data_IF_495850629617
#
_entry.id   IF_495850629617
#
_cell.length_a   1.000
_cell.length_b   1.000
_cell.length_c   1.000
_cell.angle_alpha   90.00
_cell.angle_beta   90.00
_cell.angle_gamma   90.00
#
_symmetry.space_group_name_H-M   'P 1'
#
loop_
_entity.id
_entity.type
_entity.pdbx_description
1 polymer ?
#
# COMPACT_ATOMS: atom_id res chain seq x y z
N UNK A 1 -1.60 -31.63 25.31
CA UNK A 1 -1.46 -30.26 25.81
C UNK A 1 -1.55 -29.42 24.44
N UNK A 2 -2.33 -29.09 23.70
CA UNK A 2 -2.68 -27.95 22.77
C UNK A 2 -1.81 -26.82 23.17
N UNK A 3 -0.53 -26.38 22.59
CA UNK A 3 0.53 -25.10 22.51
C UNK A 3 -0.50 -24.19 22.37
N UNK A 4 -1.15 -23.32 23.26
CA UNK A 4 -1.28 -21.97 22.90
C UNK A 4 -0.44 -21.57 22.20
N UNK A 5 -0.46 -21.29 20.84
CA UNK A 5 -0.06 -20.04 20.14
C UNK A 5 -0.09 -18.94 20.35
N UNK A 6 -0.03 -18.10 21.06
CA UNK A 6 0.43 -16.80 21.49
C UNK A 6 0.21 -16.14 20.20
N UNK A 7 -1.00 -15.31 19.85
CA UNK A 7 -1.37 -14.57 18.76
C UNK A 7 -0.70 -13.30 18.69
N UNK A 8 0.31 -12.65 17.36
CA UNK A 8 0.87 -12.07 17.70
C UNK A 8 0.11 -10.45 18.00
N UNK A 9 0.68 -9.79 18.71
CA UNK A 9 0.42 -8.35 19.11
C UNK A 9 0.03 -8.03 18.05
N UNK A 10 -1.12 -6.82 18.10
CA UNK A 10 -1.56 -6.08 17.03
C UNK A 10 -0.27 -4.99 17.23
N UNK A 11 -0.29 -4.94 15.81
CA UNK A 11 1.02 -4.02 15.29
C UNK A 11 -0.27 -2.22 15.43
N UNK A 12 0.15 -0.68 15.10
CA UNK A 12 -0.47 0.30 14.75
C UNK A 12 0.41 0.51 13.84
N UNK A 13 -0.38 1.01 12.84
CA UNK A 13 0.05 1.99 11.49
C UNK A 13 -0.57 3.35 11.55
N UNK A 14 -0.21 4.06 10.92
CA UNK A 14 -0.39 5.31 10.39
C UNK A 14 -0.86 6.15 8.97
N UNK A 15 -1.04 7.24 8.74
CA UNK A 15 -1.36 7.63 7.26
C UNK A 15 -0.65 9.16 7.29
N UNK A 16 0.36 9.22 6.03
CA UNK A 16 1.24 10.13 5.71
C UNK A 16 0.43 11.17 4.92
N UNK A 17 0.35 12.30 5.48
CA UNK A 17 -1.17 13.47 5.14
C UNK A 17 -0.51 14.21 3.76
N UNK A 18 -0.16 13.23 2.86
CA UNK A 18 0.44 13.64 1.52
C UNK A 18 -0.72 15.19 0.55
N UNK A 19 -1.35 14.44 1.04
CA UNK A 19 -2.50 15.56 0.37
C UNK A 19 -2.98 16.78 1.66
N UNK A 20 -1.86 17.04 2.51
CA UNK A 20 -2.43 18.28 3.80
C UNK A 20 -3.23 17.49 4.99
N UNK A 21 -3.59 18.58 5.58
CA UNK A 21 -4.13 18.40 6.70
C UNK A 21 -4.75 19.56 7.49
N UNK A 22 -5.90 19.12 8.33
CA UNK A 22 -6.49 20.21 8.57
C UNK A 22 -7.47 19.77 9.50
N UNK A 23 -8.28 20.73 10.28
CA UNK A 23 -9.99 20.16 11.11
C UNK A 23 -10.77 19.83 10.59
N UNK A 24 -10.94 20.12 9.14
CA UNK A 24 -11.97 20.15 8.16
C UNK A 24 -11.53 19.48 6.78
N UNK A 25 -11.85 18.53 6.36
CA UNK A 25 -11.76 17.88 5.18
C UNK A 25 -13.07 18.50 4.03
N UNK A 26 -12.43 18.33 2.49
CA UNK A 26 -13.60 19.25 1.95
C UNK A 26 -13.80 20.42 1.62
N UNK A 27 -12.62 21.13 2.25
CA UNK A 27 -11.96 22.32 2.19
C UNK A 27 -10.98 22.89 0.92
N UNK A 28 -10.94 24.13 0.27
CA UNK A 28 -10.60 24.68 -1.46
C UNK A 28 -8.96 24.06 -0.29
N UNK A 29 -8.52 24.24 0.36
CA UNK A 29 -7.30 23.83 1.00
C UNK A 29 -6.83 23.50 2.08
N UNK A 30 -5.77 22.68 1.97
CA UNK A 30 -5.22 22.21 3.98
C UNK A 30 -5.04 23.58 4.80
N UNK A 31 -5.42 23.19 6.04
CA UNK A 31 -4.68 23.91 7.24
C UNK A 31 -3.28 24.34 7.31
N UNK A 32 -2.61 22.75 6.84
CA UNK A 32 -1.38 22.29 6.67
C UNK A 32 -0.71 21.50 5.39
N UNK A 33 -0.27 22.61 4.75
CA UNK A 33 0.07 22.13 3.12
C UNK A 33 1.48 20.84 3.75
N UNK A 34 1.03 19.91 2.94
CA UNK A 34 1.89 18.72 2.82
C UNK A 34 3.14 19.18 2.09
N UNK A 35 4.41 20.00 2.95
CA UNK A 35 5.47 20.31 2.77
C UNK A 35 6.29 19.00 3.32
N UNK A 36 7.82 18.90 3.02
CA UNK A 36 8.55 18.00 3.78
C UNK A 36 8.97 18.31 4.70
N UNK A 37 9.03 19.33 5.52
CA UNK A 37 8.67 19.46 7.10
C UNK A 37 8.46 18.74 7.84
N UNK A 38 6.96 19.37 7.26
CA UNK A 38 5.49 19.04 8.20
C UNK A 38 5.44 17.29 8.25
N UNK A 39 5.53 16.76 6.86
CA UNK A 39 5.45 15.58 6.59
C UNK A 39 7.02 14.44 7.36
N UNK A 40 8.14 14.98 8.01
CA UNK A 40 9.13 14.51 8.59
C UNK A 40 8.63 14.92 9.82
N UNK A 41 8.32 15.84 10.10
CA UNK A 41 8.28 15.84 11.81
C UNK A 41 6.71 14.96 11.75
N UNK A 42 5.54 14.82 11.45
CA UNK A 42 4.59 13.79 11.00
C UNK A 42 5.58 12.70 11.44
N UNK A 43 5.93 11.64 10.45
CA UNK A 43 6.84 10.70 10.22
C UNK A 43 7.68 10.63 11.66
N UNK A 44 8.73 11.03 11.83
CA UNK A 44 9.19 10.63 13.19
C UNK A 44 8.65 11.03 14.77
N UNK A 45 7.70 11.70 14.77
CA UNK A 45 6.70 11.72 15.89
C UNK A 45 6.48 10.61 15.84
N UNK A 46 5.27 9.67 14.46
CA UNK A 46 4.57 8.68 14.55
C UNK A 46 5.98 7.59 14.87
N UNK A 47 7.16 7.63 14.51
CA UNK A 47 8.20 6.57 14.73
C UNK A 47 8.97 6.97 16.37
N UNK A 48 9.01 7.78 16.68
CA UNK A 48 8.90 8.52 18.36
C UNK A 48 7.62 7.71 19.39
N UNK A 49 6.56 7.68 18.69
CA UNK A 49 5.00 7.35 19.67
C UNK A 49 5.13 5.75 19.28
N UNK A 50 6.20 4.77 18.31
CA UNK A 50 6.19 3.32 18.61
C UNK A 50 4.73 3.50 17.54
N UNK A 51 4.24 4.11 16.56
CA UNK A 51 3.64 3.17 15.58
C UNK A 51 4.98 2.72 14.52
N UNK A 52 4.28 1.40 14.20
CA UNK A 52 4.92 0.40 13.54
C UNK A 52 5.33 0.66 11.75
N UNK A 53 4.45 1.15 11.26
CA UNK A 53 4.41 1.58 9.96
C UNK A 53 3.29 2.78 9.45
N UNK A 54 3.67 3.11 7.96
CA UNK A 54 2.86 4.57 7.70
C UNK A 54 2.53 4.31 6.45
N UNK A 55 1.34 4.52 6.05
CA UNK A 55 0.69 3.94 4.70
C UNK A 55 1.13 5.74 4.00
N UNK A 56 1.39 5.65 3.01
CA UNK A 56 1.49 6.83 2.06
C UNK A 56 0.39 6.52 0.81
N UNK A 57 -0.32 6.91 1.00
CA UNK A 57 -1.34 6.57 -0.21
C UNK A 57 -1.37 6.80 -1.56
N UNK A 58 -1.53 6.78 -3.33
CA UNK A 58 -1.33 7.15 -4.41
C UNK A 58 -2.61 7.87 -4.61
N UNK A 59 -2.35 9.30 -5.27
CA UNK A 59 -3.37 10.27 -6.25
C UNK A 59 -2.57 10.76 -7.44
N UNK A 60 -3.73 11.20 -8.15
CA UNK A 60 -2.39 12.00 -9.23
C UNK A 60 -3.29 13.78 -8.49
N UNK A 61 -4.42 13.79 -8.12
CA UNK A 61 -5.25 15.03 -7.73
C UNK A 61 -4.92 15.10 -6.13
N UNK A 62 -5.37 16.06 -5.44
CA UNK A 62 -5.61 15.77 -3.94
C UNK A 62 -7.21 15.43 -3.90
N UNK A 63 -7.46 14.64 -2.65
CA UNK A 63 -8.16 13.69 -3.06
C UNK A 63 -9.64 14.23 -1.61
N UNK A 64 -8.89 14.99 -0.81
CA UNK A 64 -9.03 15.40 0.41
C UNK A 64 -9.67 16.87 0.73
N UNK A 65 -9.40 17.39 -0.36
CA UNK A 65 -9.33 18.73 -0.68
C UNK A 65 -9.62 19.25 -1.78
N UNK A 66 -9.82 21.20 -2.34
CA UNK A 66 -9.55 21.15 -3.88
C UNK A 66 -9.06 20.28 -4.58
N UNK A 67 -9.01 19.78 -6.06
CA UNK A 67 -8.40 19.06 -6.99
C UNK A 67 -6.91 19.96 -6.88
N UNK A 68 -7.20 21.20 -7.10
CA UNK A 68 -5.77 22.11 -6.85
C UNK A 68 -4.75 22.34 -6.00
N UNK A 69 -5.30 21.84 -4.79
CA UNK A 69 -4.98 22.30 -3.57
C UNK A 69 -3.03 20.86 -3.14
N UNK A 70 -1.81 21.50 -2.80
CA UNK A 70 -0.80 20.70 -2.63
C UNK A 70 -1.26 19.18 -2.55
N UNK A 71 -0.34 18.57 -3.44
CA UNK A 71 -0.78 16.86 -3.24
C UNK A 71 1.16 16.86 -3.36
N UNK A 72 1.44 15.81 -2.35
CA UNK A 72 2.98 15.50 -2.88
C UNK A 72 2.74 14.02 -3.60
N UNK A 73 4.22 13.89 -4.69
CA UNK A 73 4.44 12.50 -4.91
C UNK A 73 4.39 11.11 -4.38
N UNK A 74 4.30 10.16 -4.20
CA UNK A 74 4.42 8.85 -3.06
C UNK A 74 5.55 8.51 -2.82
N UNK A 75 6.27 8.38 -3.98
CA UNK A 75 7.69 7.59 -4.24
C UNK A 75 8.47 8.30 -3.82
N UNK A 76 8.82 9.68 -4.33
CA UNK A 76 9.92 10.18 -4.16
C UNK A 76 9.86 10.81 -2.48
N UNK A 77 8.44 11.06 -1.76
CA UNK A 77 8.34 11.46 -0.56
C UNK A 77 8.58 10.38 -0.22
N UNK A 78 8.19 9.13 -0.11
CA UNK A 78 8.62 7.78 0.75
C UNK A 78 9.82 8.00 0.61
N UNK A 79 11.08 8.13 -0.26
CA UNK A 79 12.29 8.01 -0.20
C UNK A 79 12.76 9.15 0.55
N UNK A 80 12.48 10.43 0.42
CA UNK A 80 12.94 11.09 1.44
C UNK A 80 12.54 10.97 2.71
N UNK A 81 11.70 10.53 2.86
CA UNK A 81 11.31 10.10 4.20
C UNK A 81 12.15 8.72 4.91
N UNK A 82 11.98 7.83 4.26
CA UNK A 82 13.05 6.54 4.66
C UNK A 82 14.25 7.02 4.72
N UNK A 83 14.95 7.84 4.49
CA UNK A 83 16.32 8.66 4.66
C UNK A 83 16.10 9.74 5.89
N UNK A 84 15.11 9.69 6.51
CA UNK A 84 15.71 11.00 7.80
C UNK A 84 14.63 9.74 9.32
N UNK A 85 14.17 8.50 8.93
CA UNK A 85 13.59 7.47 9.85
C UNK A 85 14.84 6.25 10.02
N UNK A 86 14.21 5.87 10.95
CA UNK A 86 15.97 4.95 11.28
C UNK A 86 14.44 3.07 11.40
N UNK A 87 13.35 2.84 11.71
CA UNK A 87 13.12 1.73 12.26
C UNK A 87 11.57 1.24 11.92
N UNK A 88 10.11 2.93 11.62
CA UNK A 88 9.57 2.86 11.15
C UNK A 88 9.22 2.21 9.70
N UNK A 89 8.56 1.20 9.49
CA UNK A 89 8.09 0.85 7.91
C UNK A 89 7.27 1.88 7.18
N UNK A 90 7.36 1.66 5.62
CA UNK A 90 6.58 2.00 5.16
C UNK A 90 6.08 1.49 4.23
N UNK A 91 4.64 1.52 4.27
CA UNK A 91 3.48 0.48 3.74
C UNK A 91 3.11 1.63 2.26
N UNK A 92 3.43 1.57 0.94
CA UNK A 92 3.78 2.34 -0.19
C UNK A 92 2.77 1.73 -1.21
N UNK A 93 1.57 2.83 -1.40
CA UNK A 93 0.68 2.60 -2.75
C UNK A 93 1.43 2.37 -3.62
N UNK A 94 0.83 2.06 -4.49
CA UNK A 94 0.81 1.61 -5.81
C UNK A 94 -0.25 1.26 -6.71
N UNK A 95 -0.82 2.30 -7.93
CA UNK A 95 -1.90 2.02 -8.74
C UNK A 95 -1.09 0.66 -9.71
N UNK A 96 -1.52 -0.02 -10.34
CA UNK A 96 -0.91 -1.12 -11.62
C UNK A 96 -1.07 -0.19 -12.85
N UNK A 97 0.28 -0.53 -13.97
CA UNK A 97 -0.43 0.53 -15.17
C UNK A 97 0.05 2.10 -15.27
N UNK A 98 0.36 2.40 -13.97
CA UNK A 98 0.94 3.64 -13.61
C UNK A 98 2.67 3.73 -13.81
N UNK A 99 3.23 2.78 -13.52
CA UNK A 99 4.86 2.30 -13.37
C UNK A 99 4.80 1.05 -14.23
N UNK A 100 6.11 1.05 -15.33
CA UNK A 100 6.21 -0.36 -15.86
C UNK A 100 6.62 -1.09 -14.54
N UNK A 101 6.93 -2.26 -15.03
CA UNK A 101 6.54 -3.36 -13.71
C UNK A 101 7.95 -3.32 -13.28
N UNK A 102 8.75 -3.50 -14.37
CA UNK A 102 10.24 -3.36 -14.28
C UNK A 102 11.19 -2.36 -13.59
N UNK A 103 10.00 -0.82 -14.01
CA UNK A 103 10.93 0.05 -13.58
C UNK A 103 10.48 0.33 -11.59
N UNK A 104 9.29 -0.50 -11.75
CA UNK A 104 8.44 -0.43 -10.55
C UNK A 104 8.90 -1.39 -9.24
N UNK A 105 9.74 -2.72 -9.90
CA UNK A 105 10.34 -3.45 -9.20
C UNK A 105 12.02 -2.93 -8.73
N UNK A 106 12.16 -2.14 -9.37
CA UNK A 106 13.46 -0.90 -9.44
C UNK A 106 13.30 -0.65 -8.46
N UNK A 107 12.68 0.29 -8.38
CA UNK A 107 12.19 1.23 -7.36
C UNK A 107 11.83 0.73 -5.48
N UNK A 108 11.02 0.28 -6.23
CA UNK A 108 10.73 -0.80 -4.87
C UNK A 108 12.19 -1.35 -3.84
N UNK A 109 12.60 -2.39 -4.53
CA UNK A 109 14.02 -2.41 -4.52
C UNK A 109 14.97 -1.47 -4.23
N UNK A 110 15.48 -0.43 -4.90
CA UNK A 110 16.14 0.84 -4.47
C UNK A 110 15.63 1.36 -3.10
N UNK A 111 14.36 1.81 -2.71
CA UNK A 111 13.92 2.62 -1.90
C UNK A 111 14.16 1.26 -0.36
N UNK A 112 14.12 -0.51 -0.88
CA UNK A 112 14.04 -0.79 0.28
C UNK A 112 15.79 -0.96 1.05
N UNK A 113 16.84 -1.14 -0.37
CA UNK A 113 18.04 -0.88 0.29
C UNK A 113 18.31 0.43 0.92
N UNK A 114 17.78 1.48 0.44
CA UNK A 114 17.88 2.84 1.61
C UNK A 114 17.69 2.82 2.66
N UNK A 115 16.10 2.28 3.12
CA UNK A 115 15.56 2.09 4.24
C UNK A 115 16.46 0.52 4.76
N UNK A 116 17.06 0.45 4.34
CA UNK A 116 17.23 -1.36 5.04
C UNK A 116 16.18 -2.32 5.61
N UNK A 117 15.21 -2.47 4.71
CA UNK A 117 13.67 -3.69 4.55
C UNK A 117 13.24 -3.01 4.95
N UNK A 118 12.65 -1.53 5.39
CA UNK A 118 11.53 -1.10 5.34
C UNK A 118 10.49 -0.90 4.99
N UNK A 119 10.40 -1.59 3.58
CA UNK A 119 9.42 -1.21 2.22
C UNK A 119 8.24 -2.36 2.47
N UNK A 120 7.04 -2.04 2.43
CA UNK A 120 5.73 -3.14 1.83
C UNK A 120 5.07 -2.21 0.64
N UNK A 121 4.56 -3.28 0.38
CA UNK A 121 3.53 -2.36 -0.84
C UNK A 121 2.03 -2.55 -0.77
N UNK A 122 1.54 -1.73 -0.79
CA UNK A 122 -0.20 -1.52 -1.27
C UNK A 122 -0.44 -1.10 -2.27
N UNK A 123 -0.76 -2.41 -2.80
CA UNK A 123 -1.29 -3.13 -4.26
C UNK A 123 -3.04 -1.98 -4.44
N UNK A 124 -3.71 -0.97 -5.63
CA UNK A 124 -4.78 -0.44 -5.30
C UNK A 124 -5.05 -0.52 -6.92
N UNK A 125 -6.14 -2.21 -7.21
CA UNK A 125 -6.26 -1.84 -8.53
C UNK A 125 -7.61 -0.62 -8.68
N UNK A 126 -8.16 -1.04 -7.46
CA UNK A 126 -9.85 -0.17 -7.49
C UNK A 126 -8.97 1.73 -7.39
N UNK A 127 -9.98 2.57 -7.04
CA UNK A 127 -9.73 3.71 -6.91
C UNK A 127 -11.00 4.88 -7.85
N UNK A 128 -10.34 5.78 -7.96
CA UNK A 128 -10.60 6.87 -8.86
C UNK A 128 -10.81 6.78 -10.03
N UNK A 129 -11.44 6.58 -10.90
CA UNK A 129 -11.60 6.23 -12.01
C UNK A 129 -11.03 7.58 -13.03
N UNK A 130 -10.90 8.69 -12.65
CA UNK A 130 -10.57 10.05 -12.93
C UNK A 130 -9.16 10.15 -13.42
N UNK A 131 -8.47 9.07 -12.03
CA UNK A 131 -6.95 9.31 -12.35
C UNK A 131 -6.26 8.18 -13.29
N UNK A 132 -7.04 7.29 -13.86
CA UNK A 132 -6.77 6.45 -14.46
C UNK A 132 -6.72 7.51 -15.94
N UNK A 133 -8.14 7.68 -16.02
CA UNK A 133 -8.31 9.11 -17.14
C UNK A 133 -7.42 9.82 -18.04
N UNK A 134 -7.19 10.48 -16.49
CA UNK A 134 -6.16 11.75 -16.31
C UNK A 134 -4.65 11.52 -16.77
N UNK A 135 -4.08 10.63 -16.64
CA UNK A 135 -3.00 9.61 -16.76
C UNK A 135 -3.27 8.69 -17.93
N UNK A 136 -4.00 8.98 -18.85
CA UNK A 136 -4.22 8.05 -19.93
C UNK A 136 -4.29 6.27 -20.29
N UNK A 137 -4.49 5.70 -18.83
CA UNK A 137 -4.41 4.35 -18.27
C UNK A 137 -5.73 3.84 -18.53
N UNK A 138 -6.51 3.50 -20.24
CA UNK A 138 -7.39 2.75 -20.59
C UNK A 138 -7.08 1.16 -20.01
N UNK A 139 -7.80 0.81 -18.84
CA UNK A 139 -8.32 -0.67 -18.78
C UNK A 139 -9.93 -0.48 -18.16
N UNK A 140 -10.17 -1.63 -17.75
CA UNK A 140 -11.67 -1.85 -17.11
C UNK A 140 -11.13 -2.19 -15.95
N UNK A 141 -12.25 -2.55 -14.92
CA UNK A 141 -12.42 -2.74 -13.68
C UNK A 141 -11.79 -4.12 -13.49
N UNK A 142 -11.84 -4.89 -14.07
CA UNK A 142 -11.31 -6.66 -14.12
C UNK A 142 -9.90 -6.51 -14.83
N UNK A 143 -9.85 -5.67 -15.63
CA UNK A 143 -8.28 -5.94 -16.03
C UNK A 143 -7.85 -5.20 -15.18
N UNK A 144 -7.72 -4.26 -14.87
CA UNK A 144 -7.09 -3.70 -13.55
C UNK A 144 -6.20 -4.95 -11.99
N UNK A 145 -7.70 -5.63 -12.17
CA UNK A 145 -6.76 -6.35 -10.84
C UNK A 145 -5.95 -7.50 -11.70
N UNK A 146 -6.35 -8.18 -12.81
CA UNK A 146 -5.52 -8.80 -13.87
C UNK A 146 -4.19 -8.57 -14.02
N UNK A 147 -4.21 -6.88 -14.57
CA UNK A 147 -2.69 -6.13 -14.43
C UNK A 147 -1.93 -6.29 -12.86
N UNK A 148 -3.00 -6.20 -11.72
CA UNK A 148 -2.36 -6.53 -10.57
C UNK A 148 -1.77 -7.62 -10.17
N UNK A 149 -2.19 -8.64 -10.43
CA UNK A 149 -1.52 -10.04 -10.73
C UNK A 149 -0.49 -10.22 -11.31
N UNK A 150 -0.65 -9.68 -12.06
CA UNK A 150 1.03 -10.11 -13.13
C UNK A 150 1.99 -8.62 -12.72
N UNK A 151 1.83 -8.21 -11.95
CA UNK A 151 2.39 -6.94 -11.57
C UNK A 151 3.25 -7.65 -10.44
N UNK A 152 2.48 -7.98 -9.03
CA UNK A 152 2.97 -8.78 -8.17
C UNK A 152 3.78 -10.00 -8.49
N UNK A 153 3.20 -10.73 -9.28
CA UNK A 153 4.35 -12.06 -9.59
C UNK A 153 5.42 -11.53 -10.54
N UNK A 154 5.55 -10.76 -11.51
CA UNK A 154 6.87 -9.75 -11.79
C UNK A 154 7.90 -9.27 -11.00
N UNK A 155 7.39 -8.97 -9.97
CA UNK A 155 8.14 -8.12 -9.21
C UNK A 155 8.48 -9.60 -8.14
N UNK A 156 8.25 -10.30 -7.91
CA UNK A 156 8.34 -11.48 -7.06
C UNK A 156 9.64 -12.22 -7.54
N UNK A 157 9.21 -12.47 -8.81
CA UNK A 157 10.72 -12.90 -9.58
C UNK A 157 11.71 -12.25 -9.42
N UNK A 158 12.06 -10.68 -10.35
CA UNK A 158 12.42 -9.94 -10.17
C UNK A 158 13.38 -9.25 -9.38
N UNK A 159 12.54 -9.87 -8.02
CA UNK A 159 13.30 -9.65 -6.49
C UNK A 159 14.15 -10.69 -5.84
N UNK A 160 14.48 -11.97 -6.66
CA UNK A 160 15.09 -12.69 -6.89
C UNK A 160 16.55 -12.72 -7.22
N UNK A 161 16.85 -11.02 -8.02
CA UNK A 161 18.03 -10.98 -8.38
C UNK A 161 18.64 -11.44 -9.52
N UNK A 162 17.91 -12.49 -10.45
CA UNK A 162 18.17 -12.76 -11.35
C UNK A 162 17.57 -12.27 -12.87
N UNK A 163 17.70 -12.94 -13.84
CA UNK A 163 17.39 -12.10 -15.40
C UNK A 163 15.67 -13.35 -15.17
N UNK A 164 14.77 -12.77 -15.60
CA UNK A 164 13.29 -12.57 -15.77
C UNK A 164 12.92 -12.38 -17.12
N UNK A 165 12.22 -13.38 -17.89
CA UNK A 165 11.38 -13.63 -18.97
C UNK A 165 10.33 -13.82 -18.51
N UNK A 166 8.94 -12.61 -18.75
CA UNK A 166 7.72 -12.65 -18.29
C UNK A 166 6.85 -12.30 -19.51
N UNK A 167 5.94 -13.32 -19.66
CA UNK A 167 4.81 -13.08 -20.77
C UNK A 167 3.29 -13.35 -20.31
N UNK A 168 2.98 -12.10 -19.91
CA UNK A 168 1.56 -11.72 -19.90
C UNK A 168 0.60 -11.23 -20.59
N UNK A 169 -0.69 -11.13 -20.38
CA UNK A 169 -1.60 -10.24 -21.42
C UNK A 169 -1.21 -8.58 -20.94
N UNK A 170 -0.46 -7.92 -19.80
CA UNK A 170 -0.40 -6.84 -19.34
C UNK A 170 1.11 -6.41 -19.37
N UNK A 171 1.79 -7.31 -19.06
CA UNK A 171 3.27 -7.09 -18.48
C UNK A 171 4.08 -8.13 -19.39
N UNK A 172 5.24 -7.64 -20.07
CA UNK A 172 5.97 -8.70 -20.83
C UNK A 172 7.83 -8.07 -20.63
N UNK A 173 8.42 -9.07 -19.92
CA UNK A 173 9.49 -8.42 -19.77
C UNK A 173 10.73 -9.95 -20.43
N UNK A 174 11.74 -9.28 -20.70
CA UNK A 174 13.12 -10.02 -21.87
C UNK A 174 14.59 -10.04 -21.21
N UNK A 175 14.70 -10.69 -20.60
CA UNK A 175 16.06 -11.15 -19.72
C UNK A 175 16.39 -9.70 -18.39
N UNK A 176 15.24 -9.57 -18.11
CA UNK A 176 14.99 -8.27 -16.90
C UNK A 176 15.54 -8.98 -15.65
N UNK A 177 16.41 -7.75 -15.13
CA UNK A 177 17.06 -8.06 -13.79
C UNK A 177 17.05 -7.09 -13.05
N UNK A 178 16.29 -7.20 -11.62
CA UNK A 178 16.75 -6.14 -10.67
C UNK A 178 17.27 -6.05 -9.83
N UNK A 179 19.26 -5.89 -9.81
CA UNK A 179 20.16 -5.55 -9.87
C UNK A 179 20.54 -4.17 -8.53
N UNK A 180 20.83 -3.84 -7.35
CA UNK A 180 20.46 -5.31 -6.27
C UNK A 180 18.93 -5.93 -6.00
N UNK A 181 18.58 -6.79 -5.39
CA UNK A 181 17.49 -7.12 -5.20
C UNK A 181 17.05 -6.44 -4.09
N UNK A 182 15.80 -6.35 -3.42
CA UNK A 182 15.55 -5.99 -2.09
C UNK A 182 16.62 -6.18 -0.71
N UNK A 183 16.76 -5.12 -0.06
CA UNK A 183 17.04 -5.63 1.24
C UNK A 183 16.61 -6.82 2.56
N UNK A 184 15.18 -6.24 2.46
CA UNK A 184 14.48 -7.33 2.89
C UNK A 184 13.47 -8.41 1.92
N UNK A 185 12.51 -8.48 2.47
CA UNK A 185 11.23 -9.06 1.81
C UNK A 185 10.00 -8.23 1.89
N UNK A 186 9.67 -7.31 0.88
CA UNK A 186 8.58 -6.36 0.79
C UNK A 186 7.65 -6.96 0.70
N UNK A 187 6.93 -7.15 1.59
CA UNK A 187 4.93 -7.28 1.92
C UNK A 187 4.23 -7.05 0.77
N UNK A 188 3.46 -7.97 -0.22
CA UNK A 188 2.39 -6.94 -0.56
C UNK A 188 1.16 -7.09 -0.15
N UNK A 189 0.16 -5.67 0.50
CA UNK A 189 -1.16 -5.72 0.79
C UNK A 189 -2.08 -5.23 -0.17
N UNK A 190 -3.38 -5.39 0.22
CA UNK A 190 -3.80 -5.34 -0.91
C UNK A 190 -5.58 -5.02 -0.31
N UNK A 191 -5.94 -4.08 -0.09
CA UNK A 191 -7.78 -3.89 0.33
C UNK A 191 -8.88 -4.64 -1.18
N UNK A 192 -9.91 -4.03 -0.94
CA UNK A 192 -11.31 -4.21 -1.82
C UNK A 192 -12.40 -5.19 -1.29
N UNK A 193 -13.44 -4.89 -1.43
CA UNK A 193 -14.45 -5.74 -0.77
C UNK A 193 -15.60 -6.15 -2.19
N UNK A 194 -14.98 -6.33 -3.41
CA UNK A 194 -15.39 -7.11 -4.71
C UNK A 194 -14.75 -8.30 -4.45
N UNK A 195 -15.40 -9.42 -5.18
CA UNK A 195 -15.28 -10.71 -5.08
C UNK A 195 -13.30 -10.92 -5.92
N UNK A 196 -13.66 -10.13 -7.27
CA UNK A 196 -12.13 -10.10 -7.92
C UNK A 196 -11.05 -9.94 -6.91
N UNK A 197 -11.50 -8.41 -6.03
CA UNK A 197 -10.34 -7.99 -4.94
C UNK A 197 -9.82 -9.15 -3.99
N UNK A 198 -10.81 -9.95 -3.56
CA UNK A 198 -10.97 -11.07 -2.22
C UNK A 198 -9.96 -12.09 -3.05
N UNK A 199 -10.16 -12.72 -4.05
CA UNK A 199 -9.81 -13.79 -5.30
C UNK A 199 -7.95 -13.29 -5.24
N UNK A 200 -7.87 -12.26 -5.74
CA UNK A 200 -6.88 -11.50 -5.89
C UNK A 200 -5.63 -11.80 -4.65
N UNK A 201 -6.61 -10.93 -3.50
CA UNK A 201 -5.71 -11.01 -2.60
C UNK A 201 -5.06 -12.75 -1.68
N UNK A 202 -6.42 -13.60 -2.40
CA UNK A 202 -6.38 -14.66 -1.91
C UNK A 202 -4.78 -15.53 -2.37
N UNK A 203 -4.61 -15.24 -3.49
CA UNK A 203 -3.70 -15.75 -4.55
C UNK A 203 -2.15 -14.98 -4.16
N UNK A 204 -2.45 -13.59 -3.98
CA UNK A 204 -1.28 -12.63 -4.44
C UNK A 204 -1.15 -12.12 -2.75
N UNK A 205 -2.03 -11.50 -2.11
CA UNK A 205 -1.20 -10.84 -1.07
C UNK A 205 -0.74 -11.36 -0.13
N UNK A 206 -0.19 -10.53 0.85
CA UNK A 206 0.79 -11.22 2.26
C UNK A 206 -0.20 -10.49 3.18
N UNK A 207 -0.72 -9.42 3.37
CA UNK A 207 -1.89 -8.98 4.02
C UNK A 207 -3.32 -8.19 3.15
N UNK A 208 -4.46 -9.02 3.82
CA UNK A 208 -5.54 -8.06 3.20
C UNK A 208 -6.26 -6.80 4.39
N UNK A 209 -6.07 -5.80 3.31
CA UNK A 209 -6.53 -4.61 4.11
C UNK A 209 -8.20 -4.79 3.97
N UNK A 210 -8.52 -4.30 5.37
CA UNK A 210 -10.24 -3.96 5.73
C UNK A 210 -10.44 -2.72 6.02
N UNK A 211 -11.93 -1.89 5.70
CA UNK A 211 -12.13 -1.39 5.67
C UNK A 211 -12.92 -1.54 6.82
N UNK A 212 -13.17 -0.66 8.20
CA UNK A 212 -14.44 -0.43 9.09
C UNK A 212 -15.80 -0.74 8.56
N UNK A 213 -16.14 -1.89 9.07
CA UNK A 213 -17.43 -2.11 8.93
C UNK A 213 -18.22 -2.42 10.13
N UNK A 214 -19.49 -2.78 10.52
CA UNK A 214 -20.15 -3.29 11.31
C UNK A 214 -19.72 -4.44 11.98
N UNK A 215 -19.77 -5.33 13.29
CA UNK A 215 -18.84 -6.35 13.30
C UNK A 215 -19.42 -7.46 12.70
N UNK A 216 -20.69 -7.81 12.90
CA UNK A 216 -21.10 -9.01 12.17
C UNK A 216 -20.34 -9.28 10.39
N UNK A 217 -20.46 -8.01 9.74
CA UNK A 217 -20.28 -8.09 8.13
C UNK A 217 -18.58 -7.75 8.07
N UNK A 218 -17.70 -7.69 8.90
CA UNK A 218 -16.50 -7.87 8.99
C UNK A 218 -16.21 -9.59 9.53
N UNK A 219 -16.80 -9.84 10.41
CA UNK A 219 -16.40 -11.32 10.79
C UNK A 219 -16.68 -12.37 9.65
N UNK A 220 -17.74 -11.60 8.81
CA UNK A 220 -18.32 -12.39 7.59
C UNK A 220 -17.09 -12.54 6.42
N UNK A 221 -16.60 -10.98 6.23
CA UNK A 221 -15.33 -10.95 5.49
C UNK A 221 -14.24 -11.69 5.83
N UNK A 222 -13.73 -11.76 6.86
CA UNK A 222 -12.78 -12.47 7.45
C UNK A 222 -13.15 -13.70 7.08
N UNK A 223 -13.93 -14.45 7.80
CA UNK A 223 -14.25 -16.13 7.34
C UNK A 223 -14.22 -16.25 6.15
N UNK A 224 -14.65 -15.72 4.84
CA UNK A 224 -14.87 -15.41 3.59
C UNK A 224 -13.68 -15.64 2.77
N UNK A 225 -12.74 -14.67 3.72
CA UNK A 225 -11.69 -14.12 2.81
C UNK A 225 -10.34 -15.45 3.32
N UNK A 226 -10.84 -16.08 4.62
CA UNK A 226 -10.07 -16.93 5.29
C UNK A 226 -10.07 -17.63 4.55
N UNK A 227 -11.37 -18.51 4.15
CA UNK A 227 -11.35 -19.51 3.11
C UNK A 227 -10.78 -19.78 1.78
N UNK A 228 -10.66 -18.38 1.16
CA UNK A 228 -10.55 -18.31 -0.17
C UNK A 228 -8.56 -18.57 -0.17
N UNK A 229 -8.42 -17.87 1.35
CA UNK A 229 -7.03 -18.09 1.05
C UNK A 229 -6.52 -19.39 1.50
N UNK A 230 -6.97 -20.20 2.18
CA UNK A 230 -6.87 -21.93 2.58
C UNK A 230 -6.96 -22.95 1.35
N UNK A 231 -8.15 -22.38 -0.03
CA UNK A 231 -7.93 -23.09 -0.59
C UNK A 231 -7.37 -22.69 -1.55
N UNK A 232 -6.43 -21.62 -1.54
CA UNK A 232 -4.97 -21.19 -2.41
C UNK A 232 -3.65 -22.06 -1.88
N UNK A 233 -3.94 -22.60 -0.32
CA UNK A 233 -2.83 -23.07 0.12
C UNK A 233 -2.09 -22.14 1.24
N UNK A 234 -3.23 -20.99 1.60
CA UNK A 234 -2.43 -19.89 1.76
C UNK A 234 -2.67 -19.68 3.32
N UNK A 235 -2.02 -18.71 4.52
CA UNK A 235 -3.21 -18.17 5.78
C UNK A 235 -2.72 -16.59 5.03
N UNK A 236 -3.91 -15.83 6.15
CA UNK A 236 -3.94 -14.76 5.54
C UNK A 236 -3.70 -13.84 6.86
N UNK A 237 -3.23 -12.76 6.69
CA UNK A 237 -2.65 -11.96 7.39
C UNK A 237 -3.47 -10.78 7.07
N UNK A 238 -4.62 -9.82 8.50
CA UNK A 238 -5.48 -9.12 7.85
C UNK A 238 -4.87 -7.63 8.76
N UNK A 239 -4.85 -6.57 8.34
CA UNK A 239 -4.92 -5.23 8.41
C UNK A 239 -6.50 -4.32 8.33
N UNK A 240 -6.69 -3.42 9.73
CA UNK A 240 -8.11 -3.12 9.74
C UNK A 240 -7.85 -1.90 9.52
N UNK A 241 -8.36 -0.82 8.68
CA UNK A 241 -8.12 0.68 8.36
C UNK A 241 -9.21 0.71 9.06
N UNK A 242 -9.05 2.02 10.10
CA UNK A 242 -10.13 2.64 10.77
C UNK A 242 -10.04 4.20 10.80
N UNK A 243 -11.24 5.40 11.29
CA UNK A 243 -10.28 6.51 11.39
C UNK A 243 -10.84 6.36 13.01
N UNK A 244 -10.02 7.24 13.40
CA UNK A 244 -10.13 8.27 14.99
C UNK A 244 -10.37 9.02 15.04
N UNK A 245 -11.30 9.14 16.18
CA UNK A 245 -11.60 10.84 16.41
C UNK A 245 -11.00 11.01 17.87
N UNK A 246 -10.04 11.95 18.07
CA UNK A 246 -9.59 12.44 19.61
C UNK A 246 -10.15 13.61 19.63
N UNK A 247 -10.30 13.90 20.89
CA UNK A 247 -10.74 15.02 22.25
C UNK A 247 -10.26 15.20 23.09
N UNK A 248 -10.01 16.46 23.51
CA UNK A 248 -9.68 16.35 24.97
C UNK A 248 -11.05 16.32 26.05
N UNK A 249 -12.39 16.40 25.36
CA UNK A 249 -14.06 16.23 26.23
C UNK A 249 -14.86 15.34 25.09
N UNK A 250 -14.71 14.24 25.96
CA UNK A 250 -15.59 13.06 25.17
C UNK A 250 -17.16 13.56 24.83
N UNK A 251 -17.73 14.85 25.46
CA UNK A 251 -18.83 15.63 25.23
C UNK A 251 -19.11 16.22 23.65
#
# INVERSE_FOLDING_TARGET
MATVTERPEPTFDWFIPIDGDGRHLGTLAPERPPTFDYLKDVVQTAERLGFSSLLIPTRFVNGLFDEGAPLMETWTTATALAAVTSRIRFLIAVRPGFIAAGLFAKMVATLDQISRGRVDVNIVPGGIQHDFERLGVEIDHDGRYDQAEELMRACRLLWRGEPVDFSGKYITLHGARCSPPPYGTPRFYQGGASPRAEALAARQSDVYLLWIEPHGRLAERIERVTAQFHACGRMPSFGLRTHLVVRNDPH
#
